data_IF_349368078303
#
_entry.id   IF_349368078303
#
_cell.length_a   1.000
_cell.length_b   1.000
_cell.length_c   1.000
_cell.angle_alpha   90.00
_cell.angle_beta   90.00
_cell.angle_gamma   90.00
#
_symmetry.space_group_name_H-M   'P 1'
#
loop_
_entity.id
_entity.type
_entity.pdbx_description
1 polymer ?
#
# COMPACT_ATOMS: atom_id res chain seq x y z
N UNK A 1 4.41 7.53 -5.74
CA UNK A 1 4.93 6.24 -7.55
C UNK A 1 6.46 5.90 -7.36
N UNK A 2 6.95 6.55 -6.76
CA UNK A 2 8.49 5.77 -6.32
C UNK A 2 8.49 4.30 -5.93
N UNK A 3 8.03 4.27 -4.61
CA UNK A 3 7.95 3.17 -4.32
C UNK A 3 7.00 1.66 -4.76
N UNK A 4 6.06 2.21 -5.85
CA UNK A 4 5.49 1.23 -6.36
C UNK A 4 6.17 0.78 -7.83
N UNK A 5 6.85 1.99 -7.92
CA UNK A 5 8.06 1.71 -9.39
C UNK A 5 9.30 0.93 -8.99
N UNK A 6 9.77 1.19 -7.76
CA UNK A 6 10.76 0.16 -7.59
C UNK A 6 10.47 -0.99 -7.02
N UNK A 7 8.92 -1.72 -6.85
CA UNK A 7 8.29 -2.73 -6.08
C UNK A 7 8.13 -3.35 -7.69
N UNK A 8 7.46 -2.87 -8.70
CA UNK A 8 7.16 -3.21 -10.26
C UNK A 8 8.40 -3.82 -10.61
N UNK A 9 9.77 -3.24 -10.64
CA UNK A 9 10.85 -3.96 -11.05
C UNK A 9 11.35 -5.25 -10.45
N UNK A 10 10.97 -4.99 -8.62
CA UNK A 10 11.22 -6.22 -7.67
C UNK A 10 10.16 -7.41 -8.46
N UNK A 11 9.01 -7.14 -8.84
CA UNK A 11 8.36 -8.04 -8.94
C UNK A 11 8.50 -8.65 -10.47
N UNK A 12 9.09 -7.75 -11.50
CA UNK A 12 10.04 -8.32 -12.78
C UNK A 12 10.94 -8.92 -12.56
N UNK A 13 11.91 -8.77 -11.44
CA UNK A 13 13.32 -9.76 -11.42
C UNK A 13 12.73 -10.85 -10.75
N UNK A 14 11.54 -11.38 -10.54
CA UNK A 14 11.19 -13.07 -9.48
C UNK A 14 10.69 -12.65 -8.30
N UNK A 15 11.07 -11.47 -7.43
CA UNK A 15 11.30 -11.08 -6.37
C UNK A 15 9.97 -10.68 -5.54
N UNK A 16 8.94 -11.61 -6.58
CA UNK A 16 7.31 -10.95 -6.03
C UNK A 16 6.93 -10.91 -4.56
N UNK A 17 7.74 -11.33 -3.47
CA UNK A 17 6.95 -11.61 -1.90
C UNK A 17 7.82 -9.63 -1.95
N UNK A 18 8.98 -9.58 -2.14
CA UNK A 18 9.61 -8.26 -1.63
C UNK A 18 8.86 -6.94 -2.45
N UNK A 19 8.27 -7.31 -3.33
CA UNK A 19 7.58 -6.20 -4.23
C UNK A 19 6.24 -5.97 -3.79
N UNK A 20 5.64 -7.35 -3.52
CA UNK A 20 4.42 -7.26 -2.92
C UNK A 20 4.27 -6.28 -1.97
N UNK A 21 5.28 -6.58 -0.69
CA UNK A 21 5.58 -5.85 0.67
C UNK A 21 5.99 -4.91 0.63
N UNK A 22 6.83 -4.06 -0.57
CA UNK A 22 6.55 -2.42 -1.12
C UNK A 22 5.74 -1.96 -1.34
N UNK A 23 4.75 -2.86 -2.27
CA UNK A 23 3.29 -2.08 -2.59
C UNK A 23 2.58 -1.65 -1.16
N UNK A 24 2.43 -2.85 -0.54
CA UNK A 24 1.75 -3.09 1.07
C UNK A 24 2.34 -1.61 1.76
N UNK A 25 3.23 -2.01 2.11
CA UNK A 25 4.00 -1.13 2.71
C UNK A 25 3.80 0.84 2.68
N UNK A 26 4.03 0.94 1.05
CA UNK A 26 3.89 2.01 0.19
C UNK A 26 1.98 2.51 0.75
N UNK A 27 1.34 1.87 0.99
CA UNK A 27 -0.05 1.95 1.05
C UNK A 27 -0.26 2.58 2.56
N UNK A 28 0.64 1.93 3.31
CA UNK A 28 0.36 2.30 4.72
C UNK A 28 1.14 3.66 5.10
N UNK A 29 2.51 3.73 4.37
CA UNK A 29 3.00 5.23 4.31
C UNK A 29 1.63 6.60 4.09
N UNK A 30 1.01 5.92 2.60
CA UNK A 30 0.06 6.64 2.07
C UNK A 30 -1.22 7.11 2.84
N UNK A 31 -1.54 5.92 4.04
CA UNK A 31 -2.44 5.79 4.88
C UNK A 31 -2.05 6.88 5.91
N UNK A 32 -0.90 7.12 6.43
CA UNK A 32 -0.07 8.05 7.59
C UNK A 32 -0.14 8.90 7.32
N UNK A 33 0.20 9.67 6.26
CA UNK A 33 0.40 10.70 5.06
C UNK A 33 -0.99 11.04 5.14
N UNK A 34 -2.10 10.58 5.02
CA UNK A 34 -3.41 10.82 4.40
C UNK A 34 -4.25 11.37 6.27
N UNK A 35 -3.65 10.34 6.71
CA UNK A 35 -4.27 10.65 8.83
C UNK A 35 -3.54 11.98 8.81
N UNK A 36 -2.22 12.94 8.84
CA UNK A 36 -1.62 13.94 9.31
C UNK A 36 -2.04 14.89 8.17
N UNK A 37 -2.98 14.54 7.35
CA UNK A 37 -3.19 15.69 6.42
C UNK A 37 -4.64 15.91 7.01
N UNK A 38 -4.84 17.42 7.45
CA UNK A 38 -5.84 18.50 7.83
C UNK A 38 -7.07 18.46 6.53
N UNK A 39 -8.43 18.20 7.04
CA UNK A 39 -9.74 17.88 6.45
C UNK A 39 -10.14 19.92 5.36
N UNK A 40 -9.27 20.50 6.41
CA UNK A 40 -9.10 21.91 5.98
C UNK A 40 -8.46 22.61 4.96
N UNK A 41 -7.49 21.38 4.51
CA UNK A 41 -6.76 21.36 3.17
C UNK A 41 -7.40 20.94 2.21
N UNK A 42 -7.91 20.07 2.57
CA UNK A 42 -8.64 19.65 1.36
C UNK A 42 -9.57 19.60 0.44
N UNK A 43 -10.29 20.46 0.56
CA UNK A 43 -11.24 21.49 -0.30
C UNK A 43 -12.44 20.68 -1.11
N UNK A 44 -12.79 20.42 -2.05
CA UNK A 44 -13.63 19.65 -2.52
C UNK A 44 -13.47 18.00 -2.08
N UNK A 45 -12.91 17.23 -1.62
CA UNK A 45 -12.87 16.23 -0.59
C UNK A 45 -13.65 16.26 0.29
N UNK A 46 -14.34 16.87 0.93
CA UNK A 46 -15.48 16.79 1.99
C UNK A 46 -16.69 15.62 1.72
N UNK A 47 -16.43 15.26 0.49
CA UNK A 47 -17.91 14.14 0.04
C UNK A 47 -17.04 12.77 0.42
N UNK A 48 -15.71 12.19 0.26
CA UNK A 48 -14.93 11.13 0.63
C UNK A 48 -14.12 11.34 2.20
N UNK A 49 -14.76 10.99 3.06
CA UNK A 49 -14.76 10.96 4.65
C UNK A 49 -12.91 10.37 4.44
N UNK A 50 -12.30 11.18 5.19
CA UNK A 50 -10.63 10.99 5.40
C UNK A 50 -10.58 9.75 6.33
N UNK A 51 -11.32 9.45 7.19
CA UNK A 51 -11.91 7.56 7.59
C UNK A 51 -11.48 6.63 6.51
N UNK A 52 -12.20 6.76 5.55
CA UNK A 52 -12.39 5.69 4.14
C UNK A 52 -11.47 5.88 3.64
N UNK A 53 -10.64 6.80 3.38
CA UNK A 53 -9.35 6.87 2.44
C UNK A 53 -8.27 5.63 3.94
N UNK A 54 -8.04 6.26 4.89
CA UNK A 54 -7.53 5.89 5.66
C UNK A 54 -7.13 4.25 5.92
N UNK A 55 -8.74 3.75 5.96
CA UNK A 55 -8.94 2.85 6.66
C UNK A 55 -8.92 1.84 5.25
N UNK A 56 -9.21 2.36 3.88
CA UNK A 56 -9.05 1.52 2.72
C UNK A 56 -7.54 1.46 2.46
N UNK A 57 -6.62 2.07 3.01
CA UNK A 57 -5.00 1.93 2.42
C UNK A 57 -4.82 1.42 3.25
N UNK A 58 -4.80 1.66 4.60
CA UNK A 58 -4.47 0.97 5.81
C UNK A 58 -4.85 -0.54 5.50
N UNK A 59 -6.10 -1.07 5.31
CA UNK A 59 -6.72 -1.99 5.12
C UNK A 59 -5.97 -2.77 3.98
N UNK A 60 -6.05 -2.38 2.52
CA UNK A 60 -5.37 -2.84 1.80
C UNK A 60 -3.60 -2.96 1.97
N UNK A 61 -2.96 -2.24 2.49
CA UNK A 61 -1.70 -2.87 2.68
C UNK A 61 -1.35 -3.58 3.36
N UNK A 62 -2.60 -3.65 4.96
CA UNK A 62 -2.50 -5.07 5.60
C UNK A 62 -2.66 -6.22 4.80
N UNK A 63 -3.50 -6.39 4.16
CA UNK A 63 -4.08 -7.60 3.39
C UNK A 63 -2.47 -8.24 2.46
N UNK A 64 -2.38 -6.96 1.88
CA UNK A 64 -1.45 -6.97 0.41
C UNK A 64 0.18 -7.69 1.74
N UNK A 65 0.54 -7.06 2.59
CA UNK A 65 1.98 -7.28 3.68
C UNK A 65 1.59 -9.43 4.70
N UNK A 66 0.02 -9.36 4.47
CA UNK A 66 -0.65 -10.53 5.43
C UNK A 66 0.17 -11.51 4.42
N UNK A 67 -0.70 -11.54 2.69
CA UNK A 67 -0.43 -12.15 1.89
C UNK A 67 0.98 -12.43 1.22
N UNK A 68 1.60 -11.49 1.70
CA UNK A 68 3.04 -11.06 0.73
C UNK A 68 4.12 -12.26 2.29
N UNK A 69 3.59 -11.98 3.36
CA UNK A 69 4.21 -12.51 4.01
C UNK A 69 3.89 -14.02 4.43
N UNK A 70 3.04 -14.86 4.70
CA UNK A 70 2.29 -15.84 4.79
C UNK A 70 1.86 -16.92 3.64
N UNK A 71 2.01 -16.49 2.23
CA UNK A 71 2.19 -17.18 1.45
C UNK A 71 3.83 -18.03 1.16
N UNK A 72 3.86 -18.81 1.19
CA UNK A 72 5.34 -19.97 1.37
C UNK A 72 4.40 -20.85 -0.15
N UNK A 73 5.86 -20.85 -0.79
CA UNK A 73 5.73 -21.35 -2.54
C UNK A 73 5.23 -20.84 -3.42
N UNK A 74 6.01 -20.12 -4.40
CA UNK A 74 5.26 -19.92 -5.55
C UNK A 74 6.21 -20.81 -6.35
N UNK A 75 5.28 -21.01 -7.99
CA UNK A 75 5.65 -21.84 -8.78
C UNK A 75 7.20 -21.54 -9.39
N UNK A 76 8.06 -20.84 -8.75
CA UNK A 76 9.89 -20.80 -8.42
C UNK A 76 10.59 -21.23 -7.18
N UNK A 77 9.75 -21.13 -5.99
CA UNK A 77 10.13 -21.38 -5.08
C UNK A 77 10.44 -20.38 -4.40
#
# INVERSE_FOLDING_TARGET
MLLVAIAAVRIGMYHWRQGAALIGGALLVAAVLRAALSDEQAGLLQIRGRAVDVLSYAGMGLLILFVALTITGGPLG
#
